data_IF_380675681081
#
_entry.id   IF_380675681081
#
_cell.length_a   1.000
_cell.length_b   1.000
_cell.length_c   1.000
_cell.angle_alpha   90.00
_cell.angle_beta   90.00
_cell.angle_gamma   90.00
#
_symmetry.space_group_name_H-M   'P 1'
#
loop_
_entity.id
_entity.type
_entity.pdbx_description
1 polymer ?
#
# COMPACT_ATOMS: atom_id res chain seq x y z
N UNK A 1 -41.68 -15.71 -17.05
CA UNK A 1 -42.10 -14.58 -16.20
C UNK A 1 -40.38 -15.05 -15.17
N UNK A 2 -40.30 -16.29 -14.86
CA UNK A 2 -39.41 -16.86 -13.82
C UNK A 2 -37.39 -16.43 -14.15
N UNK A 3 -37.19 -15.73 -15.46
CA UNK A 3 -36.17 -15.97 -15.76
C UNK A 3 -35.67 -14.31 -15.04
N UNK A 4 -36.48 -13.45 -15.39
CA UNK A 4 -36.27 -11.75 -14.53
C UNK A 4 -35.99 -12.22 -13.16
N UNK A 5 -36.75 -12.71 -12.65
CA UNK A 5 -36.63 -12.54 -11.05
C UNK A 5 -35.18 -13.37 -10.92
N UNK A 6 -34.43 -13.88 -11.27
CA UNK A 6 -33.49 -14.78 -11.09
C UNK A 6 -32.05 -13.95 -11.46
N UNK A 7 -31.92 -12.60 -12.02
CA UNK A 7 -30.91 -11.60 -12.37
C UNK A 7 -31.01 -10.59 -11.71
N UNK A 8 -32.38 -10.44 -11.09
CA UNK A 8 -32.19 -8.81 -10.65
C UNK A 8 -31.25 -9.07 -9.09
N UNK A 9 -31.28 -10.15 -8.11
CA UNK A 9 -30.30 -10.21 -7.02
C UNK A 9 -29.06 -10.44 -7.30
N UNK A 10 -28.28 -10.80 -8.80
CA UNK A 10 -27.21 -10.84 -9.10
C UNK A 10 -26.61 -9.28 -9.70
N UNK A 11 -27.63 -8.49 -10.44
CA UNK A 11 -27.47 -7.06 -11.36
C UNK A 11 -27.18 -6.28 -9.69
N UNK A 12 -28.00 -6.56 -8.20
CA UNK A 12 -27.97 -5.79 -6.82
C UNK A 12 -26.92 -6.08 -6.80
N UNK A 13 -25.99 -6.94 -6.63
CA UNK A 13 -25.06 -7.50 -5.87
C UNK A 13 -23.25 -7.22 -6.20
N UNK A 14 -23.71 -7.21 -7.97
CA UNK A 14 -22.85 -6.37 -8.72
C UNK A 14 -22.73 -5.15 -8.58
N UNK A 15 -23.66 -4.60 -8.85
CA UNK A 15 -23.97 -3.13 -8.77
C UNK A 15 -23.37 -2.54 -7.35
N UNK A 16 -23.65 -3.20 -6.37
CA UNK A 16 -23.38 -3.19 -4.51
C UNK A 16 -21.92 -3.22 -4.45
N UNK A 17 -20.78 -4.13 -5.19
CA UNK A 17 -19.36 -3.75 -5.19
C UNK A 17 -19.05 -3.20 -6.51
N UNK A 18 -19.73 -2.51 -7.67
CA UNK A 18 -19.25 -1.81 -7.61
C UNK A 18 -19.19 -0.10 -7.40
N UNK A 19 -20.65 -0.12 -6.58
CA UNK A 19 -20.69 1.12 -6.19
C UNK A 19 -19.69 1.03 -4.65
N UNK A 20 -19.28 0.28 -4.05
CA UNK A 20 -17.97 0.04 -2.83
C UNK A 20 -17.40 0.51 -3.21
N UNK A 21 -16.50 -0.33 -4.43
CA UNK A 21 -15.32 0.34 -5.36
C UNK A 21 -14.97 1.39 -5.49
N UNK A 22 -16.16 1.71 -6.28
CA UNK A 22 -16.09 3.42 -6.38
C UNK A 22 -16.10 4.29 -5.25
N UNK A 23 -16.71 3.94 -4.41
CA UNK A 23 -16.75 4.91 -2.80
C UNK A 23 -15.21 4.61 -2.40
N UNK A 24 -14.84 3.37 -2.08
CA UNK A 24 -13.27 3.22 -1.61
C UNK A 24 -12.51 3.86 -2.62
N UNK A 25 -12.44 3.81 -3.84
CA UNK A 25 -11.72 4.37 -4.96
C UNK A 25 -11.99 6.13 -4.95
N UNK A 26 -13.36 6.30 -4.64
CA UNK A 26 -13.28 8.09 -4.27
C UNK A 26 -12.58 8.80 -2.92
N UNK A 27 -13.24 7.73 -1.77
CA UNK A 27 -11.88 7.99 -0.82
C UNK A 27 -10.47 7.94 -0.32
N UNK A 28 -10.20 6.85 -1.46
CA UNK A 28 -8.83 7.28 -1.60
C UNK A 28 -7.70 7.80 -2.17
N UNK A 29 -9.07 8.55 -3.58
CA UNK A 29 -8.62 9.29 -4.59
C UNK A 29 -8.94 10.19 -4.24
N UNK A 30 -9.35 11.16 -3.13
CA UNK A 30 -10.02 12.51 -2.09
C UNK A 30 -8.83 12.77 -2.17
N UNK A 31 -8.30 14.33 -2.11
CA UNK A 31 -6.34 14.45 -1.72
C UNK A 31 -7.58 14.83 -0.02
N UNK A 32 -6.91 14.04 0.78
CA UNK A 32 -6.67 14.12 2.66
C UNK A 32 -6.48 15.93 2.52
N UNK A 33 -7.41 16.58 3.04
CA UNK A 33 -6.92 17.67 3.69
C UNK A 33 -6.02 17.94 4.95
N UNK A 34 -5.16 17.72 4.34
CA UNK A 34 -3.95 17.99 5.74
C UNK A 34 -4.01 19.61 5.44
N UNK A 35 -3.40 20.36 6.57
CA UNK A 35 -3.46 22.17 6.60
C UNK A 35 -1.91 22.13 5.48
N UNK A 36 -2.13 23.23 4.55
CA UNK A 36 -1.03 23.34 3.57
C UNK A 36 0.03 23.79 4.18
N UNK A 37 0.32 22.78 5.00
CA UNK A 37 2.44 23.16 5.32
C UNK A 37 3.27 23.40 3.94
N UNK A 38 3.67 24.36 3.31
CA UNK A 38 4.21 24.59 2.17
C UNK A 38 5.70 23.79 2.68
N UNK A 39 6.01 22.36 1.90
CA UNK A 39 7.46 21.73 1.90
C UNK A 39 8.11 22.15 0.54
N UNK A 40 9.04 23.17 0.62
CA UNK A 40 9.78 23.07 -0.15
C UNK A 40 10.93 22.43 -0.25
N UNK A 41 11.09 21.66 -1.70
CA UNK A 41 11.87 20.96 -1.59
C UNK A 41 12.98 21.44 -2.38
N UNK A 42 14.12 21.08 -2.44
CA UNK A 42 15.69 21.38 -2.73
C UNK A 42 16.65 20.72 -2.88
N UNK A 43 16.53 20.16 -4.23
CA UNK A 43 18.20 19.41 -4.46
C UNK A 43 19.53 20.44 -4.35
N UNK A 44 20.48 19.54 -4.29
CA UNK A 44 21.83 20.04 -4.03
C UNK A 44 23.19 19.18 -3.63
N UNK A 45 24.20 19.83 -4.42
CA UNK A 45 25.25 18.84 -4.57
C UNK A 45 25.91 19.16 -2.77
N UNK A 46 26.71 18.19 -2.89
CA UNK A 46 27.77 17.94 -1.61
C UNK A 46 28.56 19.29 -1.78
N UNK A 47 29.02 19.72 -0.85
CA UNK A 47 29.77 20.95 -0.60
C UNK A 47 28.80 22.66 -1.45
N UNK A 48 28.07 22.50 -1.70
CA UNK A 48 27.27 23.70 -1.68
C UNK A 48 26.71 24.23 -0.83
N UNK A 49 26.04 25.39 -0.81
CA UNK A 49 25.41 25.84 0.44
C UNK A 49 23.69 26.16 -0.30
N UNK A 50 22.83 26.46 0.82
CA UNK A 50 21.59 26.70 0.75
C UNK A 50 21.38 27.90 1.60
N UNK A 51 20.18 28.61 1.56
CA UNK A 51 19.69 29.60 1.95
C UNK A 51 18.12 29.24 2.57
N UNK A 52 17.98 29.75 4.16
CA UNK A 52 16.86 29.46 4.25
C UNK A 52 16.73 30.22 5.37
N UNK A 53 14.83 30.78 4.76
CA UNK A 53 13.66 31.86 5.46
C UNK A 53 13.18 31.51 5.71
N UNK A 54 12.94 31.27 6.92
CA UNK A 54 11.44 30.67 7.63
C UNK A 54 11.19 31.92 8.67
N UNK A 55 9.42 32.02 7.80
CA UNK A 55 8.65 32.88 8.73
C UNK A 55 7.43 32.47 9.34
N UNK A 56 7.26 33.25 10.22
CA UNK A 56 6.32 32.40 11.38
C UNK A 56 4.94 32.29 11.05
N UNK A 57 4.10 31.53 11.87
CA UNK A 57 2.80 31.02 11.68
C UNK A 57 2.01 32.11 11.96
N UNK A 58 2.96 33.02 12.78
CA UNK A 58 1.60 33.82 13.39
C UNK A 58 1.35 34.64 12.39
N UNK A 59 -0.24 35.26 12.51
CA UNK A 59 -1.06 35.78 12.12
C UNK A 59 -0.51 37.37 12.15
N UNK A 60 -0.98 37.51 13.62
CA UNK A 60 -0.65 38.89 14.38
C UNK A 60 0.52 38.78 14.67
N UNK A 61 1.71 40.24 14.02
CA UNK A 61 2.47 40.88 14.21
C UNK A 61 3.03 41.55 15.57
N UNK A 62 2.00 41.47 16.59
CA UNK A 62 2.32 42.91 17.75
C UNK A 62 3.73 42.07 18.34
N UNK A 63 3.84 40.85 18.53
CA UNK A 63 4.37 40.55 19.45
C UNK A 63 5.98 39.99 18.75
N UNK A 64 6.80 40.62 19.35
CA UNK A 64 7.80 39.91 18.66
C UNK A 64 8.69 38.53 19.39
N UNK A 65 9.41 37.89 18.10
CA UNK A 65 9.50 36.49 19.19
C UNK A 65 11.18 36.57 20.07
N UNK A 66 10.60 35.74 21.23
CA UNK A 66 11.97 36.08 21.63
C UNK A 66 13.33 35.10 21.91
N UNK A 67 12.73 33.64 21.42
CA UNK A 67 13.67 32.65 20.36
C UNK A 67 12.94 32.28 19.44
N UNK A 68 13.86 31.36 18.80
CA UNK A 68 13.59 30.67 17.59
C UNK A 68 14.55 29.60 17.97
N UNK A 69 13.85 28.54 17.10
CA UNK A 69 14.66 26.86 16.77
C UNK A 69 14.57 26.08 15.61
N UNK A 70 15.51 25.97 15.18
CA UNK A 70 15.43 25.43 13.56
C UNK A 70 16.18 23.53 14.30
N UNK A 71 14.86 22.85 13.79
CA UNK A 71 14.95 21.07 14.02
C UNK A 71 14.56 20.44 12.11
N UNK A 72 15.39 19.41 12.64
CA UNK A 72 15.29 18.67 11.85
C UNK A 72 14.22 17.39 12.30
N UNK A 73 13.62 16.37 11.38
CA UNK A 73 12.52 15.57 11.81
C UNK A 73 12.59 13.85 10.98
N UNK A 74 13.07 13.76 9.62
CA UNK A 74 13.10 12.84 8.91
C UNK A 74 13.97 11.04 9.53
N UNK A 75 15.21 12.04 8.96
CA UNK A 75 16.22 11.12 9.49
C UNK A 75 17.53 11.42 10.71
N UNK A 76 17.16 12.77 11.47
CA UNK A 76 17.91 12.96 12.77
C UNK A 76 16.88 14.14 13.43
N UNK A 77 16.00 13.29 14.15
CA UNK A 77 14.56 14.02 14.70
C UNK A 77 15.79 15.12 15.63
N UNK A 78 15.91 15.87 16.22
CA UNK A 78 16.68 16.42 16.47
C UNK A 78 16.89 18.22 15.82
N UNK A 79 17.25 19.18 17.15
CA UNK A 79 17.76 20.40 17.41
C UNK A 79 18.87 20.27 16.33
N UNK A 80 19.07 21.65 15.77
CA UNK A 80 20.11 22.07 15.06
C UNK A 80 21.01 23.31 15.38
N UNK A 81 19.90 24.29 15.47
CA UNK A 81 20.18 25.53 16.39
C UNK A 81 19.08 26.15 17.33
N UNK A 82 19.46 26.47 18.51
CA UNK A 82 18.50 27.57 19.14
C UNK A 82 19.19 28.74 18.89
N UNK A 83 18.36 29.86 18.73
CA UNK A 83 18.39 31.20 18.38
C UNK A 83 17.70 32.37 19.72
N UNK A 84 18.33 33.07 20.68
CA UNK A 84 18.09 33.93 21.57
C UNK A 84 18.25 35.50 21.25
N UNK A 85 16.86 36.31 21.37
CA UNK A 85 17.02 37.84 21.24
C UNK A 85 18.64 38.17 22.06
N UNK A 86 19.24 39.36 20.88
CA UNK A 86 20.57 39.39 21.34
C UNK A 86 21.89 38.98 21.79
N UNK A 87 21.94 37.38 21.83
CA UNK A 87 22.29 36.27 21.95
C UNK A 87 22.94 35.57 20.64
N UNK A 88 23.97 35.01 20.59
CA UNK A 88 24.65 34.31 19.71
C UNK A 88 23.79 33.01 19.27
N UNK A 89 24.25 32.24 18.18
CA UNK A 89 23.34 31.24 18.05
C UNK A 89 24.05 29.93 19.11
N UNK A 90 22.96 29.00 19.07
CA UNK A 90 23.63 28.26 20.13
C UNK A 90 23.74 26.66 19.15
N UNK A 91 24.83 26.29 18.84
CA UNK A 91 24.93 25.14 18.16
C UNK A 91 25.46 24.00 18.43
N UNK A 92 25.51 22.65 19.11
CA UNK A 92 25.07 21.01 20.13
C UNK A 92 26.56 20.84 19.15
N UNK A 93 26.71 21.04 17.77
CA UNK A 93 27.24 20.15 17.00
C UNK A 93 28.68 21.59 16.54
N UNK A 94 30.39 20.82 16.69
CA UNK A 94 30.63 22.09 16.51
C UNK A 94 31.23 21.47 14.68
N UNK A 95 30.90 20.73 14.28
CA UNK A 95 30.76 20.20 12.54
C UNK A 95 29.88 21.20 11.81
N UNK A 96 28.84 21.60 12.59
CA UNK A 96 27.56 22.55 12.32
C UNK A 96 27.68 23.85 12.81
N UNK A 97 28.08 24.48 13.82
CA UNK A 97 28.39 25.36 14.00
C UNK A 97 29.43 26.12 13.19
N UNK A 98 30.51 25.98 12.47
CA UNK A 98 31.50 26.19 11.36
C UNK A 98 30.53 26.23 10.33
N UNK A 99 29.53 26.10 10.09
CA UNK A 99 28.72 25.70 8.76
C UNK A 99 27.33 26.59 8.51
N UNK A 100 26.76 26.74 9.71
CA UNK A 100 25.32 27.69 10.13
C UNK A 100 25.91 28.64 10.01
N UNK A 101 25.13 29.76 9.18
CA UNK A 101 25.59 31.30 9.60
C UNK A 101 24.17 31.68 9.37
N UNK A 102 23.80 32.65 10.38
CA UNK A 102 22.66 33.26 10.42
C UNK A 102 22.74 34.53 9.91
N UNK A 103 22.09 35.21 9.20
CA UNK A 103 22.03 36.26 8.90
C UNK A 103 20.97 37.62 9.25
N UNK A 104 19.95 37.58 9.57
CA UNK A 104 18.81 37.96 10.54
C UNK A 104 18.39 37.69 11.04
N UNK A 105 18.23 39.03 12.40
CA UNK A 105 17.52 38.99 14.02
C UNK A 105 15.78 38.62 13.72
N UNK A 106 15.46 38.44 14.71
CA UNK A 106 14.10 37.46 15.51
C UNK A 106 13.39 38.92 15.33
N UNK A 107 13.58 40.48 14.70
CA UNK A 107 12.91 41.21 14.68
C UNK A 107 11.65 41.45 13.82
N UNK A 108 11.68 40.42 13.07
CA UNK A 108 10.65 40.65 11.77
C UNK A 108 9.95 39.44 11.41
N UNK A 109 9.92 38.69 12.37
CA UNK A 109 9.50 37.59 12.92
C UNK A 109 9.42 36.44 11.37
N UNK A 110 10.69 36.84 10.93
CA UNK A 110 11.67 36.15 10.19
C UNK A 110 12.77 35.76 9.93
N UNK A 111 13.50 34.79 10.23
CA UNK A 111 14.90 34.51 10.57
C UNK A 111 15.62 33.29 9.17
N UNK A 112 16.59 34.68 8.48
CA UNK A 112 17.62 34.01 7.29
C UNK A 112 18.67 33.29 7.86
N UNK A 113 19.41 32.24 7.43
CA UNK A 113 20.28 31.25 7.70
C UNK A 113 20.53 30.62 6.57
N UNK A 114 22.10 30.57 6.56
CA UNK A 114 22.85 29.88 5.34
C UNK A 114 23.17 28.88 5.97
N UNK A 115 23.30 27.38 5.40
CA UNK A 115 23.97 25.93 5.61
C UNK A 115 24.48 26.22 4.48
N UNK A 116 25.90 26.44 5.06
CA UNK A 116 26.93 25.92 4.29
C UNK A 116 27.93 24.51 4.16
N UNK A 117 28.82 24.34 2.75
CA UNK A 117 29.90 22.81 2.96
C UNK A 117 28.60 21.94 3.39
N UNK A 118 27.59 21.50 2.41
CA UNK A 118 26.12 20.32 2.58
C UNK A 118 26.95 18.95 2.37
N UNK A 119 26.72 18.46 3.42
CA UNK A 119 26.87 17.01 3.21
C UNK A 119 25.90 15.93 3.31
N UNK A 120 25.97 14.64 2.73
CA UNK A 120 24.61 13.69 2.05
C UNK A 120 24.08 13.36 4.06
N UNK A 121 24.94 13.34 5.13
CA UNK A 121 24.45 13.43 6.36
C UNK A 121 23.58 15.03 6.61
N UNK A 122 23.58 15.74 5.87
CA UNK A 122 22.43 16.67 6.00
C UNK A 122 20.89 16.53 5.51
N UNK A 123 20.84 15.47 4.15
CA UNK A 123 19.26 15.15 3.88
C UNK A 123 18.48 15.17 5.03
N UNK A 124 17.55 16.25 4.99
CA UNK A 124 16.60 15.59 5.78
C UNK A 124 15.23 16.77 5.66
N UNK A 125 13.64 16.67 6.67
CA UNK A 125 13.20 18.13 6.40
C UNK A 125 13.13 19.08 7.62
N UNK A 126 13.85 20.01 7.59
CA UNK A 126 14.14 20.89 8.28
C UNK A 126 12.33 21.45 8.48
N UNK A 127 12.55 22.25 9.56
CA UNK A 127 11.10 22.67 10.25
C UNK A 127 11.48 23.89 11.32
N UNK A 128 10.93 25.11 11.41
CA UNK A 128 11.37 26.09 12.10
C UNK A 128 10.46 26.09 13.08
N UNK A 129 10.51 27.25 14.19
CA UNK A 129 10.17 27.19 15.42
C UNK A 129 10.16 28.47 15.87
N UNK A 130 9.56 29.53 16.41
CA UNK A 130 9.48 30.93 17.52
C UNK A 130 8.81 30.86 18.04
N UNK A 131 9.59 31.44 18.94
CA UNK A 131 9.00 31.13 20.44
C UNK A 131 8.68 32.77 20.98
N UNK A 132 7.53 32.74 22.06
CA UNK A 132 6.18 34.16 22.44
C UNK A 132 6.12 34.38 23.51
N UNK A 133 5.88 35.19 23.86
CA UNK A 133 5.62 35.61 25.22
C UNK A 133 6.98 35.88 26.42
N UNK A 134 6.67 35.45 27.95
CA UNK A 134 8.18 35.33 28.34
C UNK A 134 8.97 34.29 28.87
N UNK A 135 9.44 34.15 29.57
CA UNK A 135 10.10 32.74 29.86
C UNK A 135 9.63 31.78 30.48
N UNK A 136 8.23 32.53 31.10
CA UNK A 136 7.09 31.60 31.88
C UNK A 136 5.77 31.54 31.51
N UNK A 137 5.79 31.82 30.23
CA UNK A 137 4.82 31.32 29.53
C UNK A 137 5.13 30.96 27.90
N UNK A 138 5.98 30.14 27.25
CA UNK A 138 6.67 29.87 26.25
C UNK A 138 5.46 29.61 25.44
N UNK A 139 5.22 30.52 24.44
CA UNK A 139 4.19 30.44 23.09
C UNK A 139 5.19 29.57 22.01
N UNK A 140 5.50 28.36 21.90
CA UNK A 140 5.89 28.28 20.37
C UNK A 140 5.13 28.13 19.27
N UNK A 141 5.13 28.67 18.48
CA UNK A 141 4.70 28.93 16.85
C UNK A 141 5.59 28.30 15.74
N UNK A 142 5.24 27.16 14.88
CA UNK A 142 5.60 27.01 13.54
C UNK A 142 5.86 28.04 12.59
N UNK A 143 7.13 27.29 12.00
CA UNK A 143 7.14 28.53 10.73
C UNK A 143 6.31 28.00 9.75
N UNK A 144 5.76 29.08 8.50
CA UNK A 144 5.04 28.97 7.55
C UNK A 144 5.16 27.73 6.74
N UNK A 145 6.58 27.97 6.83
CA UNK A 145 7.49 26.67 5.34
C UNK A 145 8.20 25.56 6.14
N UNK A 146 7.84 24.25 5.45
CA UNK A 146 9.68 23.35 5.57
C UNK A 146 10.36 22.92 4.33
N UNK A 147 11.46 22.81 4.72
CA UNK A 147 12.20 22.63 3.45
C UNK A 147 12.63 20.90 3.74
N UNK A 148 12.44 20.44 2.93
CA UNK A 148 13.37 18.81 2.37
C UNK A 148 14.37 19.63 1.62
N UNK A 149 15.12 19.07 2.38
CA UNK A 149 17.19 19.67 1.43
C UNK A 149 17.56 18.13 1.22
N UNK A 150 17.46 18.11 0.00
CA UNK A 150 18.34 16.76 -0.47
C UNK A 150 20.28 17.10 -0.96
N UNK A 151 20.73 16.38 -0.81
CA UNK A 151 22.43 17.21 -0.97
C UNK A 151 22.53 15.53 -1.44
N UNK A 152 22.99 15.36 -2.55
CA UNK A 152 23.84 14.77 -3.35
C UNK A 152 25.36 14.43 -3.17
N UNK A 153 25.63 13.04 -2.86
CA UNK A 153 26.55 12.58 -2.37
C UNK A 153 27.21 12.46 -3.61
N UNK A 154 28.00 12.54 -4.56
CA UNK A 154 28.50 12.07 -5.64
C UNK A 154 29.65 11.14 -5.54
N UNK A 155 29.97 11.04 -4.34
CA UNK A 155 31.13 9.75 -3.48
C UNK A 155 30.45 8.34 -2.70
N UNK A 156 28.94 8.43 -3.42
CA UNK A 156 27.93 7.05 -2.59
C UNK A 156 27.48 6.80 -3.54
N UNK A 157 28.10 5.47 -4.15
CA UNK A 157 27.68 4.49 -5.06
C UNK A 157 26.15 4.55 -5.03
N UNK A 158 25.08 4.82 -6.02
CA UNK A 158 23.76 4.57 -5.70
C UNK A 158 23.49 3.58 -5.27
N UNK A 159 22.41 3.75 -4.31
CA UNK A 159 21.49 2.36 -4.16
C UNK A 159 20.51 1.77 -4.42
N UNK A 160 21.81 0.22 -4.86
CA UNK A 160 20.83 -1.18 -5.74
C UNK A 160 19.90 -1.34 -4.58
N UNK A 161 18.76 -1.10 -4.50
CA UNK A 161 17.96 -1.71 -3.40
C UNK A 161 17.53 -3.22 -4.54
N UNK A 162 17.92 -3.65 -4.53
CA UNK A 162 17.58 -5.66 -4.98
C UNK A 162 16.57 -5.81 -4.26
N UNK A 163 16.41 -5.41 -2.86
CA UNK A 163 15.05 -5.94 -1.86
C UNK A 163 13.86 -5.16 -2.37
N UNK A 164 14.00 -3.87 -2.78
CA UNK A 164 12.94 -3.25 -3.12
C UNK A 164 11.62 -3.25 -4.09
N UNK A 165 12.59 -4.11 -5.36
CA UNK A 165 12.53 -5.06 -6.69
C UNK A 165 11.84 -6.19 -6.21
N UNK A 166 12.29 -7.37 -5.14
CA UNK A 166 12.37 -8.28 -5.24
C UNK A 166 10.52 -8.27 -3.96
N UNK A 167 10.53 -7.30 -3.51
CA UNK A 167 9.15 -6.61 -2.70
C UNK A 167 8.18 -6.27 -3.09
N UNK A 168 8.18 -5.14 -4.63
CA UNK A 168 7.59 -5.38 -5.61
C UNK A 168 6.82 -6.60 -6.38
N UNK A 169 8.06 -7.34 -6.43
CA UNK A 169 7.36 -8.59 -6.88
C UNK A 169 6.25 -9.56 -6.31
N UNK A 170 7.00 -9.37 -5.03
CA UNK A 170 5.92 -10.33 -4.21
C UNK A 170 4.24 -10.05 -3.68
N UNK A 171 4.21 -8.60 -3.51
CA UNK A 171 3.29 -7.49 -3.76
C UNK A 171 2.62 -8.09 -5.08
N UNK A 172 3.10 -7.81 -6.61
CA UNK A 172 2.56 -7.84 -7.59
C UNK A 172 1.90 -9.56 -7.84
N UNK A 173 2.90 -10.51 -7.07
CA UNK A 173 2.61 -12.19 -7.32
C UNK A 173 1.11 -12.22 -6.39
N UNK A 174 1.30 -11.44 -5.08
CA UNK A 174 0.10 -11.72 -4.13
C UNK A 174 -1.09 -11.03 -4.65
N UNK A 175 -1.29 -9.89 -5.36
CA UNK A 175 -2.45 -9.84 -6.03
C UNK A 175 -2.49 -10.06 -7.18
N UNK A 176 -1.62 -11.04 -8.38
CA UNK A 176 -2.25 -11.75 -9.17
C UNK A 176 -2.93 -13.31 -8.46
N UNK A 177 -2.29 -13.84 -7.54
CA UNK A 177 -3.14 -14.85 -6.81
C UNK A 177 -4.27 -14.57 -6.25
N UNK A 178 -4.64 -13.79 -5.39
CA UNK A 178 -5.62 -12.97 -5.36
C UNK A 178 -6.97 -12.82 -6.13
N UNK A 179 -6.57 -11.96 -7.32
CA UNK A 179 -7.15 -12.01 -8.75
C UNK A 179 -7.59 -13.50 -9.29
N UNK A 180 -6.73 -14.31 -9.24
CA UNK A 180 -7.03 -15.88 -9.50
C UNK A 180 -8.28 -16.69 -9.07
N UNK A 181 -7.92 -16.25 -7.53
CA UNK A 181 -8.45 -16.91 -6.51
C UNK A 181 -9.90 -16.54 -6.66
N UNK A 182 -10.12 -15.17 -7.16
CA UNK A 182 -11.48 -14.37 -6.91
C UNK A 182 -12.73 -14.95 -7.85
N UNK A 183 -11.27 -15.26 -9.03
CA UNK A 183 -12.01 -15.86 -10.36
C UNK A 183 -12.56 -17.63 -10.38
N UNK A 184 -11.52 -18.16 -9.09
CA UNK A 184 -11.68 -19.55 -9.33
C UNK A 184 -13.13 -19.42 -8.44
N UNK A 185 -13.32 -18.92 -7.21
CA UNK A 185 -14.29 -19.20 -6.57
C UNK A 185 -15.47 -18.63 -7.41
N UNK A 186 -15.52 -17.39 -8.05
CA UNK A 186 -16.60 -16.90 -8.89
C UNK A 186 -17.48 -17.89 -9.91
N UNK A 187 -16.18 -18.47 -10.48
CA UNK A 187 -16.38 -19.65 -11.55
C UNK A 187 -17.05 -20.98 -11.23
N UNK A 188 -17.11 -21.06 -9.72
CA UNK A 188 -17.17 -22.04 -9.48
C UNK A 188 -18.80 -21.83 -8.86
N UNK A 189 -19.29 -20.68 -8.10
CA UNK A 189 -20.37 -20.22 -8.19
C UNK A 189 -21.63 -20.63 -9.60
N UNK A 190 -20.28 -19.79 -9.69
CA UNK A 190 -21.80 -19.91 -11.58
C UNK A 190 -22.00 -21.12 -12.07
N UNK A 191 -20.97 -21.85 -12.03
CA UNK A 191 -20.99 -23.73 -13.11
C UNK A 191 -22.10 -24.20 -11.66
N UNK A 192 -22.26 -24.14 -10.46
CA UNK A 192 -22.82 -24.44 -9.51
C UNK A 192 -24.03 -24.12 -9.61
N UNK A 193 -24.40 -22.80 -9.65
CA UNK A 193 -25.98 -22.64 -10.40
C UNK A 193 -26.39 -22.92 -11.68
N UNK A 194 -25.78 -23.02 -12.58
CA UNK A 194 -26.09 -23.44 -13.97
C UNK A 194 -26.49 -24.39 -13.98
N UNK A 195 -25.71 -26.01 -13.01
CA UNK A 195 -25.79 -27.35 -12.91
C UNK A 195 -27.17 -27.19 -12.31
N UNK A 196 -27.47 -26.65 -11.18
CA UNK A 196 -29.07 -27.15 -10.31
C UNK A 196 -29.93 -26.33 -11.53
N UNK A 197 -29.86 -25.54 -12.29
CA UNK A 197 -30.80 -25.34 -13.73
C UNK A 197 -31.27 -26.08 -14.45
N UNK A 198 -30.52 -27.00 -15.13
CA UNK A 198 -30.65 -28.47 -15.66
C UNK A 198 -31.23 -29.25 -14.87
N UNK A 199 -31.20 -29.65 -13.65
CA UNK A 199 -32.14 -30.95 -13.13
C UNK A 199 -33.47 -30.80 -13.01
N UNK A 200 -34.37 -29.47 -13.70
CA UNK A 200 -35.60 -28.84 -13.33
C UNK A 200 -36.56 -29.72 -14.35
N UNK A 201 -35.74 -29.47 -15.45
CA UNK A 201 -37.19 -29.75 -16.92
C UNK A 201 -37.32 -30.98 -17.40
N UNK A 202 -37.25 -32.34 -16.63
CA UNK A 202 -38.03 -33.50 -17.51
C UNK A 202 -39.30 -34.25 -17.05
N UNK A 203 -40.35 -33.47 -17.54
CA UNK A 203 -41.82 -33.88 -17.15
C UNK A 203 -42.06 -35.06 -18.48
N UNK A 204 -42.51 -36.37 -18.01
CA UNK A 204 -42.32 -37.43 -19.27
C UNK A 204 -44.15 -37.23 -19.84
N UNK A 205 -43.79 -36.50 -21.05
CA UNK A 205 -45.45 -36.23 -21.72
C UNK A 205 -45.73 -37.97 -22.43
N UNK A 206 -46.48 -38.95 -22.08
CA UNK A 206 -46.80 -39.57 -21.85
C UNK A 206 -47.96 -39.67 -22.87
N UNK A 207 -47.54 -39.42 -23.96
CA UNK A 207 -48.43 -39.31 -25.25
C UNK A 207 -49.59 -40.85 -25.34
N UNK A 208 -50.82 -40.07 -25.93
CA UNK A 208 -52.05 -41.49 -25.56
C UNK A 208 -51.91 -41.93 -26.89
N UNK A 209 -52.62 -43.51 -27.33
CA UNK A 209 -53.35 -43.68 -28.04
C UNK A 209 -53.71 -45.28 -28.55
N UNK A 210 -54.42 -45.67 -28.24
CA UNK A 210 -54.97 -46.90 -29.01
C UNK A 210 -54.24 -48.41 -28.44
N UNK A 211 -54.75 -49.18 -28.09
CA UNK A 211 -54.48 -50.97 -27.88
C UNK A 211 -55.45 -51.72 -27.27
N UNK A 212 -55.73 -52.65 -28.06
CA UNK A 212 -56.92 -53.64 -28.23
C UNK A 212 -56.62 -54.71 -27.28
N UNK A 213 -57.82 -54.81 -26.26
CA UNK A 213 -57.62 -56.47 -25.51
C UNK A 213 -57.38 -57.28 -26.29
N UNK A 214 -56.78 -58.63 -26.01
CA UNK A 214 -57.37 -59.90 -25.33
C UNK A 214 -56.96 -60.13 -24.07
N UNK A 215 -57.59 -60.31 -22.90
CA UNK A 215 -56.99 -61.54 -21.95
C UNK A 215 -56.32 -62.04 -20.81
N UNK A 216 -56.52 -61.51 -19.84
CA UNK A 216 -55.24 -62.66 -18.48
C UNK A 216 -54.82 -63.96 -18.85
N UNK A 217 -53.65 -64.17 -17.94
CA UNK A 217 -53.48 -64.43 -16.67
C UNK A 217 -53.07 -65.34 -16.35
N UNK A 218 -52.24 -65.43 -15.40
CA UNK A 218 -50.61 -65.17 -14.85
C UNK A 218 -49.36 -65.93 -14.74
N UNK A 219 -48.34 -65.79 -15.33
CA UNK A 219 -47.36 -66.79 -14.60
C UNK A 219 -46.23 -66.10 -15.37
N UNK A 220 -44.74 -65.41 -14.80
CA UNK A 220 -43.78 -66.72 -14.10
C UNK A 220 -43.13 -67.89 -15.46
N UNK A 221 -41.69 -67.54 -15.23
CA UNK A 221 -40.64 -67.32 -14.32
C UNK A 221 -39.73 -66.30 -15.10
N UNK A 222 -38.41 -66.30 -15.15
CA UNK A 222 -37.22 -66.36 -15.08
C UNK A 222 -35.63 -65.55 -14.93
N UNK A 223 -34.49 -65.89 -14.73
CA UNK A 223 -33.32 -67.15 -14.93
C UNK A 223 -33.22 -67.51 -16.09
N UNK A 224 -31.77 -67.51 -15.96
CA UNK A 224 -30.58 -68.12 -15.67
C UNK A 224 -29.23 -67.16 -15.89
N UNK A 225 -27.97 -67.76 -15.61
CA UNK A 225 -26.70 -66.86 -16.03
C UNK A 225 -25.76 -67.29 -16.80
N UNK A 226 -25.24 -66.72 -16.64
CA UNK A 226 -23.46 -67.62 -17.16
C UNK A 226 -22.25 -66.72 -16.82
N UNK A 227 -21.39 -67.44 -16.48
CA UNK A 227 -19.87 -66.89 -15.45
C UNK A 227 -18.85 -67.24 -15.80
N UNK A 228 -17.82 -66.34 -15.30
CA UNK A 228 -16.54 -66.49 -15.15
C UNK A 228 -15.33 -66.84 -16.48
N UNK A 229 -14.06 -66.57 -15.94
CA UNK A 229 -12.39 -66.97 -16.52
C UNK A 229 -12.01 -65.41 -17.33
N UNK A 230 -11.18 -65.26 -16.48
CA UNK A 230 -9.13 -65.47 -16.65
C UNK A 230 -8.88 -65.61 -18.02
N UNK A 231 -7.65 -64.96 -18.17
CA UNK A 231 -6.45 -64.29 -17.06
C UNK A 231 -5.43 -63.01 -18.08
N UNK A 232 -4.40 -63.19 -17.66
CA UNK A 232 -3.20 -63.63 -18.30
C UNK A 232 -2.49 -61.86 -18.63
N UNK A 233 -1.77 -61.27 -17.73
CA UNK A 233 -0.01 -61.23 -17.81
C UNK A 233 0.59 -60.71 -19.14
N UNK A 234 2.17 -59.38 -18.42
CA UNK A 234 2.85 -59.15 -19.66
C UNK A 234 2.95 -58.30 -19.82
N UNK A 235 3.99 -57.21 -19.84
CA UNK A 235 5.37 -57.59 -19.64
C UNK A 235 5.92 -55.93 -19.91
N UNK A 236 6.87 -55.41 -19.57
CA UNK A 236 7.97 -55.90 -18.20
C UNK A 236 9.40 -54.81 -18.40
N UNK A 237 10.05 -55.36 -17.01
CA UNK A 237 11.54 -54.55 -17.12
C UNK A 237 11.55 -53.06 -16.79
N UNK A 238 12.48 -52.28 -16.27
CA UNK A 238 13.80 -52.86 -15.75
C UNK A 238 14.46 -52.16 -14.57
N UNK A 239 15.09 -52.82 -13.28
CA UNK A 239 16.26 -52.31 -12.72
C UNK A 239 16.86 -50.89 -12.21
N UNK A 240 17.22 -50.81 -11.19
CA UNK A 240 18.01 -51.19 -10.04
C UNK A 240 17.87 -50.53 -8.77
N UNK A 241 18.19 -51.42 -7.62
CA UNK A 241 19.56 -50.87 -6.23
C UNK A 241 19.99 -49.71 -5.82
N UNK A 242 18.59 -49.50 -5.11
CA UNK A 242 19.30 -49.31 -3.41
C UNK A 242 20.73 -47.82 -3.03
N UNK A 243 21.34 -48.09 -2.35
CA UNK A 243 21.11 -46.64 -1.66
C UNK A 243 22.46 -46.05 -0.73
N UNK A 244 22.50 -45.19 -0.29
CA UNK A 244 23.91 -44.75 0.64
C UNK A 244 24.27 -42.97 0.44
N UNK A 245 23.69 -42.26 1.27
CA UNK A 245 24.62 -41.99 2.63
C UNK A 245 26.10 -41.91 2.68
N UNK A 246 26.66 -40.99 2.73
CA UNK A 246 27.94 -39.92 3.13
C UNK A 246 27.31 -38.46 3.70
N UNK A 247 27.87 -37.69 4.46
CA UNK A 247 28.87 -37.31 5.66
C UNK A 247 30.08 -37.21 5.02
N UNK A 248 29.83 -35.91 4.96
CA UNK A 248 31.60 -35.10 5.55
C UNK A 248 31.05 -33.80 6.43
#
# INVERSE_FOLDING_TARGET
MLVVFAVLPFLSMMLGFILAFFVIWYTFSSPSVTAHEDIFYNHRLRNSSIDISCISGIKDKEDKPFGFTLKRRLLQSRRVLYLSRGLSPSINRPDEKKRIFVRDELENHTVHLTISNLQGQDTDVYHCQFHYGDLLYDRTVPGRTQFFIYVEDLSQEPCHCWSCLALLYVISGAVCLLGILVIAIATAYHCKSISRRNLQMVVPVYEEMAGVQPTREKDIPSHIDLLKVEEGNSSGATFLHTPNLYVN
#
